data_IF_581890869111
#
_entry.id   IF_581890869111
#
_cell.length_a   1.000
_cell.length_b   1.000
_cell.length_c   1.000
_cell.angle_alpha   90.00
_cell.angle_beta   90.00
_cell.angle_gamma   90.00
#
_symmetry.space_group_name_H-M   'P 1'
#
loop_
_entity.id
_entity.type
_entity.pdbx_description
1 polymer ?
#
# COMPACT_ATOMS: atom_id res chain seq x y z
N UNK A 1 5.02 -8.72 -17.77
CA UNK A 1 3.78 -9.02 -17.18
C UNK A 1 3.64 -8.92 -15.77
N UNK A 2 3.10 -8.38 -14.81
CA UNK A 2 3.49 -9.03 -13.42
C UNK A 2 2.01 -9.89 -13.66
N UNK A 3 1.44 -10.29 -12.47
CA UNK A 3 0.49 -11.11 -12.38
C UNK A 3 -0.35 -10.10 -11.31
N UNK A 4 -2.08 -10.85 -11.65
CA UNK A 4 -2.81 -9.60 -10.52
C UNK A 4 -2.42 -10.25 -9.01
N UNK A 5 -2.71 -9.00 -8.47
CA UNK A 5 -2.63 -9.17 -6.64
C UNK A 5 -4.05 -9.59 -6.31
N UNK A 6 -3.91 -10.69 -5.74
CA UNK A 6 -4.92 -10.93 -4.84
C UNK A 6 -5.02 -10.19 -3.41
N UNK A 7 -6.22 -10.50 -2.71
CA UNK A 7 -5.98 -10.52 -1.26
C UNK A 7 -4.65 -11.48 -0.12
N UNK A 8 -4.42 -12.07 -0.59
CA UNK A 8 -3.12 -12.78 -0.23
C UNK A 8 -1.97 -12.33 -0.26
N UNK A 9 -1.71 -12.07 -1.57
CA UNK A 9 -0.32 -11.47 -2.03
C UNK A 9 -0.12 -9.82 -1.53
N UNK A 10 -1.40 -9.10 -1.77
CA UNK A 10 -1.44 -7.76 -1.05
C UNK A 10 -1.38 -7.65 0.75
N UNK A 11 -1.52 -8.98 1.38
CA UNK A 11 -1.10 -8.83 2.63
C UNK A 11 -0.03 -9.49 3.30
N UNK A 12 0.75 -10.56 2.02
CA UNK A 12 2.21 -10.40 1.93
C UNK A 12 3.01 -9.38 1.57
N UNK A 13 2.27 -8.83 0.83
CA UNK A 13 3.16 -7.33 0.52
C UNK A 13 3.01 -6.36 1.63
N UNK A 14 1.94 -6.05 2.06
CA UNK A 14 1.81 -5.37 3.75
C UNK A 14 3.43 -5.97 4.89
N UNK A 15 3.13 -7.37 4.94
CA UNK A 15 4.08 -7.51 6.32
C UNK A 15 5.33 -7.67 5.33
N UNK A 16 5.91 -7.75 4.58
CA UNK A 16 7.41 -7.25 3.51
C UNK A 16 7.71 -6.08 3.63
N UNK A 17 6.54 -5.23 3.27
CA UNK A 17 7.15 -3.59 3.59
C UNK A 17 6.93 -3.37 5.08
N UNK A 18 6.07 -3.84 5.86
CA UNK A 18 6.59 -3.81 7.50
C UNK A 18 7.64 -3.85 7.92
N UNK A 19 8.14 -5.16 7.72
CA UNK A 19 9.40 -5.46 7.86
C UNK A 19 10.65 -4.90 7.85
N UNK A 20 10.62 -4.13 6.76
CA UNK A 20 11.61 -3.50 5.77
C UNK A 20 11.84 -1.99 6.31
N UNK A 21 10.34 -1.60 6.94
CA UNK A 21 10.74 -0.19 7.75
C UNK A 21 11.20 0.02 8.84
N UNK A 22 12.15 1.39 8.69
CA UNK A 22 13.11 1.67 9.38
C UNK A 22 12.53 2.56 10.89
N UNK A 23 11.53 3.03 10.52
CA UNK A 23 11.00 3.98 10.96
C UNK A 23 9.01 3.49 11.30
N UNK A 24 8.42 4.35 12.49
CA UNK A 24 6.88 4.39 12.60
C UNK A 24 6.27 5.22 11.16
N UNK A 25 5.70 4.52 10.37
CA UNK A 25 4.72 5.34 9.64
C UNK A 25 3.51 4.67 9.05
N UNK A 26 2.72 5.28 8.00
CA UNK A 26 1.40 5.01 7.09
C UNK A 26 1.81 4.13 5.97
N UNK A 27 0.60 3.70 5.27
CA UNK A 27 0.91 3.08 4.10
C UNK A 27 -0.61 3.06 3.82
N UNK A 28 -1.16 4.16 3.02
CA UNK A 28 -2.21 4.35 2.63
C UNK A 28 -2.46 3.54 1.17
N UNK A 29 -3.86 2.77 1.02
CA UNK A 29 -4.02 1.96 0.05
C UNK A 29 -5.21 2.36 -0.60
N UNK A 30 -4.71 2.71 -2.05
CA UNK A 30 -5.43 3.28 -3.30
C UNK A 30 -6.36 2.66 -3.87
N UNK A 31 -7.56 2.95 -4.83
CA UNK A 31 -7.94 2.30 -5.56
C UNK A 31 -8.58 0.65 -5.40
N UNK A 32 -7.90 0.01 -6.81
CA UNK A 32 -7.72 -1.34 -6.73
C UNK A 32 -7.43 -2.23 -5.44
N UNK A 33 -6.06 -2.40 -4.72
CA UNK A 33 -5.89 -3.03 -3.38
C UNK A 33 -6.54 -2.79 -2.40
N UNK A 34 -7.66 -1.49 -2.33
CA UNK A 34 -8.39 -1.34 -1.62
C UNK A 34 -9.75 -2.12 -1.47
N UNK A 35 -10.53 -2.26 -3.10
CA UNK A 35 -11.63 -2.84 -3.13
C UNK A 35 -11.38 -4.22 -3.42
N UNK A 36 -10.00 -5.08 -3.28
CA UNK A 36 -9.68 -6.01 -3.19
C UNK A 36 -9.79 -6.50 -1.89
N UNK A 37 -9.09 -5.68 -0.84
CA UNK A 37 -9.37 -6.14 0.89
C UNK A 37 -10.46 -6.00 1.55
N UNK A 38 -11.60 -4.95 0.78
CA UNK A 38 -12.79 -5.28 1.25
C UNK A 38 -13.68 -6.14 0.93
N UNK A 39 -13.32 -7.09 0.14
CA UNK A 39 -13.90 -7.94 -0.87
C UNK A 39 -14.98 -8.04 -1.75
N UNK A 40 -14.41 -6.79 -2.79
CA UNK A 40 -15.76 -5.88 -3.87
C UNK A 40 -15.10 -6.76 -5.08
N UNK A 41 -14.18 -6.67 -4.87
CA UNK A 41 -13.01 -8.08 -6.31
C UNK A 41 -12.16 -8.81 -5.95
N UNK A 42 -12.08 -10.04 -6.57
CA UNK A 42 -11.06 -10.81 -6.10
C UNK A 42 -9.56 -10.66 -6.44
N UNK A 43 -9.06 -9.42 -7.22
CA UNK A 43 -7.97 -9.16 -7.71
C UNK A 43 -7.90 -7.66 -8.08
N UNK A 44 -6.59 -7.23 -8.62
CA UNK A 44 -5.68 -5.90 -9.26
C UNK A 44 -5.18 -6.02 -9.89
N UNK A 45 -4.99 -5.58 -11.03
CA UNK A 45 -3.70 -5.18 -11.91
C UNK A 45 -2.40 -4.64 -11.05
N UNK A 46 -3.14 -3.12 -10.32
CA UNK A 46 -2.03 -2.26 -9.79
C UNK A 46 -2.38 -2.29 -8.10
N UNK A 47 -1.57 -2.16 -7.11
CA UNK A 47 -1.30 -1.73 -5.79
C UNK A 47 -0.83 -0.41 -5.69
N UNK A 48 -1.58 0.59 -5.64
CA UNK A 48 -0.98 1.57 -5.28
C UNK A 48 -0.92 2.17 -4.44
N UNK A 49 -0.62 2.80 -3.99
CA UNK A 49 -0.02 3.25 -2.34
C UNK A 49 0.31 4.86 -2.52
N UNK A 50 0.34 5.62 -0.70
CA UNK A 50 0.98 6.46 -0.65
C UNK A 50 1.55 6.43 0.71
N UNK A 51 2.88 6.55 1.24
CA UNK A 51 3.87 6.10 1.92
C UNK A 51 3.95 7.62 2.95
N UNK A 52 3.70 7.73 4.00
CA UNK A 52 3.83 8.52 5.09
C UNK A 52 4.49 8.40 6.39
N UNK A 53 5.97 8.73 6.46
CA UNK A 53 6.81 9.39 5.49
C UNK A 53 7.32 8.47 4.60
N UNK A 54 8.01 8.35 3.19
CA UNK A 54 8.42 7.64 2.65
C UNK A 54 10.04 7.86 2.47
N UNK A 55 10.26 6.74 3.73
CA UNK A 55 11.53 6.41 3.99
C UNK A 55 12.22 5.95 2.76
N UNK A 56 13.75 6.13 2.79
CA UNK A 56 15.06 5.62 1.81
C UNK A 56 14.71 4.11 2.50
N UNK A 57 14.51 3.50 3.24
CA UNK A 57 14.61 1.60 3.53
C UNK A 57 12.80 1.62 2.53
N UNK A 58 11.85 2.08 2.62
CA UNK A 58 10.41 1.75 2.23
C UNK A 58 11.11 1.69 0.64
N UNK A 59 11.71 3.14 -0.29
CA UNK A 59 11.53 3.45 -1.41
C UNK A 59 12.53 1.85 -1.88
N UNK A 60 13.87 1.69 -1.27
CA UNK A 60 14.37 0.78 -1.89
C UNK A 60 14.13 -0.57 -1.88
N UNK A 61 12.91 -1.17 -0.76
CA UNK A 61 12.51 -1.95 -0.44
C UNK A 61 11.33 -2.74 -1.93
N UNK A 62 10.74 -1.19 -2.34
CA UNK A 62 9.39 -1.41 -3.45
C UNK A 62 9.57 -1.95 -4.38
N UNK A 63 11.05 -1.49 -5.09
CA UNK A 63 11.54 -2.62 -6.43
C UNK A 63 11.48 -4.23 -6.13
N UNK A 64 12.35 -4.50 -4.80
CA UNK A 64 12.36 -5.85 -4.61
C UNK A 64 11.29 -6.79 -4.29
N UNK A 65 10.33 -5.66 -3.81
CA UNK A 65 9.10 -6.53 -3.48
C UNK A 65 7.90 -6.41 -4.22
N UNK A 66 8.01 -5.75 -5.51
CA UNK A 66 7.23 -5.59 -6.69
C UNK A 66 7.88 -7.37 -7.35
N UNK A 67 9.12 -7.65 -7.58
CA UNK A 67 9.46 -8.50 -7.94
C UNK A 67 9.39 -9.81 -7.13
N UNK A 68 9.90 -9.66 -5.92
CA UNK A 68 9.53 -10.87 -4.85
C UNK A 68 8.41 -11.35 -5.31
N UNK A 69 7.46 -10.81 -4.98
CA UNK A 69 6.21 -10.89 -4.93
C UNK A 69 4.96 -11.22 -6.17
N UNK A 70 5.45 -10.78 -7.21
CA UNK A 70 5.49 -10.67 -8.89
C UNK A 70 3.98 -9.75 -8.83
N UNK A 71 3.99 -9.02 -7.92
CA UNK A 71 2.97 -7.76 -8.09
C UNK A 71 3.18 -6.26 -8.89
N UNK A 72 2.39 -5.88 -9.42
CA UNK A 72 2.75 -4.02 -9.25
C UNK A 72 2.50 -3.26 -8.39
N UNK A 73 2.85 -2.83 -8.10
CA UNK A 73 2.94 -1.92 -7.28
C UNK A 73 3.07 -0.28 -7.42
N UNK A 74 2.38 0.79 -7.08
CA UNK A 74 2.42 2.00 -7.86
C UNK A 74 2.64 3.27 -6.55
N UNK A 75 3.60 4.36 -6.47
CA UNK A 75 3.08 5.16 -5.71
C UNK A 75 2.74 6.57 -6.22
N UNK A 76 0.95 6.37 -6.10
CA UNK A 76 -0.16 6.93 -6.85
C UNK A 76 -1.02 6.74 -6.13
N UNK A 77 -1.86 8.07 -5.95
CA UNK A 77 -2.64 8.16 -4.87
C UNK A 77 -3.81 9.17 -4.93
N UNK A 78 -5.02 9.59 -4.94
CA UNK A 78 -5.62 10.56 -5.00
C UNK A 78 -5.02 12.21 -5.61
N UNK A 79 -3.83 12.13 -3.72
CA UNK A 79 -3.24 13.48 -3.66
C UNK A 79 -2.19 13.74 -4.85
N UNK A 80 -1.89 13.24 -5.29
CA UNK A 80 -1.50 13.53 -6.95
C UNK A 80 -2.25 14.23 -7.45
N UNK A 81 -3.38 14.19 -7.92
CA UNK A 81 -4.34 14.49 -9.04
C UNK A 81 -5.28 15.41 -8.52
N UNK A 82 -5.36 15.61 -7.47
CA UNK A 82 -6.67 16.11 -6.39
C UNK A 82 -6.38 17.30 -5.44
N UNK A 83 -6.77 18.22 -5.28
CA UNK A 83 -6.50 18.75 -3.60
C UNK A 83 -7.16 17.98 -2.43
N UNK A 84 -6.65 17.37 -1.24
CA UNK A 84 -7.23 16.84 -0.46
C UNK A 84 -7.81 17.53 0.45
N UNK A 85 -9.21 17.03 1.42
CA UNK A 85 -9.62 17.91 2.62
C UNK A 85 -8.69 17.68 3.71
N UNK A 86 -8.56 18.69 4.36
CA UNK A 86 -7.56 18.51 5.95
C UNK A 86 -8.06 17.66 6.43
N UNK A 87 -7.03 16.80 6.97
CA UNK A 87 -7.31 15.87 8.17
C UNK A 87 -8.14 14.53 7.42
N UNK A 88 -7.55 14.19 5.86
CA UNK A 88 -8.29 13.06 5.65
C UNK A 88 -7.64 11.54 5.83
N UNK A 89 -6.68 12.15 6.69
CA UNK A 89 -5.72 10.56 7.24
C UNK A 89 -6.17 10.02 8.15
N UNK A 90 -6.85 10.87 9.24
CA UNK A 90 -7.68 10.35 10.31
C UNK A 90 -8.59 10.23 9.87
N UNK A 91 -9.26 10.15 8.67
CA UNK A 91 -10.49 10.14 8.08
C UNK A 91 -10.12 8.13 7.31
N UNK A 92 -9.20 7.95 7.18
CA UNK A 92 -8.63 6.95 6.32
C UNK A 92 -8.42 5.79 7.39
N UNK A 93 -9.80 4.38 6.63
CA UNK A 93 -9.69 3.31 7.28
C UNK A 93 -8.69 2.51 7.63
N UNK A 94 -8.88 2.16 9.24
CA UNK A 94 -7.84 1.13 9.36
C UNK A 94 -7.98 -0.26 8.60
N UNK A 95 -6.66 -0.49 8.26
CA UNK A 95 -6.26 -2.24 7.45
C UNK A 95 -5.83 -2.86 8.50
N UNK A 96 -4.89 -2.57 9.49
CA UNK A 96 -3.96 -3.79 9.91
C UNK A 96 -2.25 -2.72 9.87
N UNK A 97 -1.57 -3.34 10.87
CA UNK A 97 -0.32 -2.94 11.17
C UNK A 97 0.93 -4.37 10.83
N UNK A 98 1.58 -3.81 10.49
CA UNK A 98 2.44 -5.02 10.05
C UNK A 98 4.30 -4.53 10.41
N UNK A 99 5.23 -5.01 11.40
CA UNK A 99 6.33 -3.71 11.74
C UNK A 99 5.90 -2.44 12.20
N UNK A 100 6.90 -1.37 11.58
CA UNK A 100 6.62 -0.30 12.26
C UNK A 100 5.30 0.29 11.57
N UNK A 101 4.75 0.09 10.13
CA UNK A 101 4.06 0.20 9.20
C UNK A 101 2.42 -0.15 9.22
N UNK A 102 1.82 1.13 9.86
CA UNK A 102 -0.06 0.85 9.53
C UNK A 102 -0.06 1.12 8.77
N UNK A 103 -1.45 0.60 8.15
CA UNK A 103 -1.94 0.26 6.59
C UNK A 103 -3.13 0.61 6.67
N UNK A 104 -3.72 1.65 5.69
CA UNK A 104 -5.14 2.37 5.46
C UNK A 104 -6.01 2.46 4.32
N UNK A 105 -7.03 2.44 4.14
CA UNK A 105 -7.41 2.72 2.87
C UNK A 105 -7.54 4.53 2.54
N UNK A 106 -6.82 5.08 1.50
CA UNK A 106 -7.03 6.30 1.09
C UNK A 106 -8.24 6.62 1.23
#
# INVERSE_FOLDING_TARGET
MRQLADAERIRRFMRELGLAADADGACFFAGGATAVLLGWRETTIDVDIELAPDTEALLRALPRLKNQLQINVELASPSHFIPLPAGWEDRSPFVGREGQLSFYHF
#
